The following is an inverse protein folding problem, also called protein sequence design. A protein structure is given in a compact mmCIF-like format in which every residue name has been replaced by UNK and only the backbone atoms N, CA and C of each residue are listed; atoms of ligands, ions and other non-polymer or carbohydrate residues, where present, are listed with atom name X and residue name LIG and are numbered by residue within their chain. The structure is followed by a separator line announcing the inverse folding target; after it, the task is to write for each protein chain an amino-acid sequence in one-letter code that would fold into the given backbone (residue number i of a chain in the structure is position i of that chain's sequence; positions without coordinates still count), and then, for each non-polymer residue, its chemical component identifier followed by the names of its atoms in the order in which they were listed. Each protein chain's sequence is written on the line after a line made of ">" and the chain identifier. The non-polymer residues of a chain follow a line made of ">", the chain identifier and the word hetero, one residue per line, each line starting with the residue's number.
data_IF_464537144094
#
_entry.id   IF_464537144094
#
_cell.length_a   1.000
_cell.length_b   1.000
_cell.length_c   1.000
_cell.angle_alpha   90.00
_cell.angle_beta   90.00
_cell.angle_gamma   90.00
#
_symmetry.space_group_name_H-M   'P 1'
#
loop_
_entity.id
_entity.type
_entity.pdbx_description
1 polymer ?
#
# COMPACT_ATOMS: atom_id res chain seq x y z
N UNK A 1 -10.51 30.63 13.95
CA UNK A 1 -9.37 29.53 14.26
C UNK A 1 -8.89 28.55 12.96
N UNK A 2 -7.63 29.78 12.42
CA UNK A 2 -6.60 28.73 11.13
C UNK A 2 -5.97 27.56 11.54
N UNK A 3 -6.23 26.44 10.98
CA UNK A 3 -5.13 25.51 10.65
C UNK A 3 -4.71 25.26 9.49
N UNK A 4 -2.66 25.50 9.35
CA UNK A 4 -2.28 25.36 8.66
C UNK A 4 -2.32 23.84 8.57
N UNK A 5 -2.51 23.32 7.62
CA UNK A 5 -2.42 22.16 7.55
C UNK A 5 -1.53 22.24 6.43
N UNK A 6 -0.06 21.33 6.85
CA UNK A 6 1.44 21.25 6.12
C UNK A 6 1.48 19.81 5.88
N UNK A 7 0.76 19.93 3.99
CA UNK A 7 0.51 19.09 3.36
C UNK A 7 1.89 18.43 3.07
N UNK A 8 2.90 17.98 3.26
CA UNK A 8 4.10 17.61 2.90
C UNK A 8 3.70 16.47 1.63
N UNK A 9 3.31 17.01 0.20
CA UNK A 9 3.09 16.40 -0.69
C UNK A 9 4.26 15.13 -0.89
N UNK A 10 5.43 15.69 -0.74
CA UNK A 10 6.76 14.40 -0.76
C UNK A 10 6.65 13.57 0.10
N UNK A 11 6.10 13.69 1.50
CA UNK A 11 5.97 12.59 2.28
C UNK A 11 4.60 11.68 1.75
N UNK A 12 3.67 12.33 1.16
CA UNK A 12 2.43 11.37 0.52
C UNK A 12 2.41 10.66 -0.42
N UNK A 13 3.63 10.86 -1.51
CA UNK A 13 4.12 10.33 -3.02
C UNK A 13 4.61 9.50 -2.28
N UNK A 14 5.92 9.60 -1.00
CA UNK A 14 6.64 8.75 -0.99
C UNK A 14 5.68 7.55 -0.35
N UNK A 15 5.12 7.61 0.78
CA UNK A 15 4.17 7.02 1.37
C UNK A 15 3.16 5.82 -0.18
N UNK A 16 2.55 6.51 -0.46
CA UNK A 16 1.78 5.94 -2.31
C UNK A 16 2.69 5.11 -2.76
N UNK A 17 3.86 5.59 -3.33
CA UNK A 17 4.89 4.81 -4.34
C UNK A 17 5.27 3.42 -2.89
N UNK A 18 5.70 3.33 -1.90
CA UNK A 18 5.94 2.61 -1.25
C UNK A 18 4.76 1.69 -0.88
N UNK A 19 3.91 1.88 -0.28
CA UNK A 19 2.70 0.92 -0.12
C UNK A 19 2.28 0.22 -1.51
N UNK A 20 1.92 0.89 -2.72
CA UNK A 20 2.10 0.45 -3.80
C UNK A 20 2.66 -1.01 -4.33
N UNK A 21 4.38 -0.54 -4.14
CA UNK A 21 4.98 -1.53 -4.22
C UNK A 21 5.25 -2.54 -3.40
N UNK A 22 4.32 -2.49 -2.18
CA UNK A 22 4.65 -3.69 -1.18
C UNK A 22 3.30 -4.21 -1.36
N UNK A 23 2.13 -3.68 -2.09
CA UNK A 23 0.97 -4.50 -2.52
C UNK A 23 1.41 -5.50 -3.20
N UNK A 24 1.81 -4.61 -4.61
CA UNK A 24 2.27 -5.62 -5.84
C UNK A 24 3.11 -6.41 -5.48
N UNK A 25 4.29 -6.34 -4.80
CA UNK A 25 5.27 -7.29 -4.17
C UNK A 25 4.40 -9.09 -3.87
N UNK A 26 4.05 -8.71 -2.18
CA UNK A 26 2.56 -9.68 -2.07
C UNK A 26 1.71 -9.99 -2.57
N UNK A 27 1.31 -9.72 -3.91
CA UNK A 27 0.60 -10.40 -5.25
C UNK A 27 1.51 -10.94 -6.09
N UNK A 28 2.48 -10.74 -6.82
CA UNK A 28 2.60 -10.98 -7.21
C UNK A 28 3.41 -12.24 -6.94
N UNK A 29 3.68 -12.94 -5.91
CA UNK A 29 3.50 -14.21 -5.90
C UNK A 29 3.62 -14.85 -4.43
N UNK A 30 3.24 -15.86 -3.89
CA UNK A 30 3.01 -16.59 -2.78
C UNK A 30 5.04 -17.51 -2.77
N UNK A 31 5.30 -17.94 -3.59
CA UNK A 31 6.35 -18.55 -4.20
C UNK A 31 7.25 -17.92 -4.80
N UNK A 32 7.67 -16.74 -4.62
CA UNK A 32 8.62 -15.47 -4.79
C UNK A 32 10.15 -15.95 -4.10
N UNK A 33 11.08 -16.60 -5.01
CA UNK A 33 12.24 -16.08 -4.22
C UNK A 33 12.75 -15.26 -3.23
N UNK A 34 12.24 -13.93 -3.47
CA UNK A 34 12.53 -13.09 -2.81
C UNK A 34 11.84 -13.25 -1.43
N UNK A 35 12.88 -12.82 -0.42
CA UNK A 35 12.49 -12.53 1.23
C UNK A 35 12.21 -11.42 1.48
N UNK A 36 12.36 -10.21 0.62
CA UNK A 36 11.49 -9.15 0.56
C UNK A 36 10.22 -9.83 0.44
N UNK A 37 9.46 -10.19 -0.83
CA UNK A 37 8.25 -10.24 -0.91
C UNK A 37 7.45 -11.27 -0.27
N UNK A 38 8.06 -12.23 0.27
CA UNK A 38 7.60 -13.11 1.27
C UNK A 38 7.05 -12.21 2.94
N UNK A 39 8.24 -11.37 2.83
CA UNK A 39 7.84 -10.67 4.12
C UNK A 39 6.78 -9.77 4.19
N UNK A 40 6.34 -8.93 2.55
CA UNK A 40 5.57 -7.95 2.43
C UNK A 40 4.13 -9.45 2.60
N UNK A 41 4.33 -10.34 1.92
CA UNK A 41 2.87 -10.64 2.32
C UNK A 41 2.86 -11.41 3.57
N UNK A 42 3.39 -11.52 4.13
CA UNK A 42 3.36 -12.40 5.52
C UNK A 42 3.05 -11.07 6.53
N UNK A 43 3.76 -9.50 6.25
CA UNK A 43 2.75 -8.61 7.03
C UNK A 43 1.42 -7.76 6.60
N UNK A 44 1.29 -8.11 5.35
CA UNK A 44 -0.17 -7.80 4.90
C UNK A 44 -1.20 -9.05 5.37
N UNK A 45 -0.96 -10.80 5.05
CA UNK A 45 -1.74 -11.38 5.74
C UNK A 45 -1.93 -11.24 7.16
N UNK A 46 -1.01 -10.70 7.93
CA UNK A 46 -0.80 -10.28 9.68
C UNK A 46 -2.06 -9.28 9.80
N UNK A 47 -2.21 -8.30 9.32
CA UNK A 47 -3.23 -6.95 8.72
C UNK A 47 -4.54 -7.14 8.15
N UNK A 48 -4.38 -8.38 7.39
CA UNK A 48 -6.07 -9.26 6.86
C UNK A 48 -6.31 -8.25 5.96
N UNK A 49 -5.04 -7.55 5.15
CA UNK A 49 -5.06 -7.00 4.08
C UNK A 49 -5.32 -7.28 2.64
N UNK A 50 -5.03 -8.76 2.59
CA UNK A 50 -4.51 -9.51 1.42
C UNK A 50 -6.13 -9.99 0.92
N UNK A 51 -7.00 -10.12 2.21
CA UNK A 51 -8.43 -10.22 1.73
C UNK A 51 -9.44 -9.03 1.47
N UNK A 52 -8.91 -8.06 1.51
CA UNK A 52 -9.56 -6.68 1.40
C UNK A 52 -8.57 -6.20 0.21
N UNK A 53 -7.96 -6.74 -0.72
CA UNK A 53 -7.31 -6.72 -1.76
C UNK A 53 -8.15 -7.84 -2.75
N UNK A 54 -8.79 -8.48 -2.49
CA UNK A 54 -9.79 -9.25 -3.39
C UNK A 54 -10.87 -8.55 -4.08
N UNK A 55 -10.58 -8.70 -5.69
CA UNK A 55 -10.94 -7.95 -6.52
C UNK A 55 -10.64 -6.50 -7.03
N UNK A 56 -9.82 -6.02 -6.21
CA UNK A 56 -8.53 -4.73 -6.51
C UNK A 56 -7.58 -4.81 -7.34
N UNK A 57 -7.34 -4.09 -8.03
CA UNK A 57 -5.66 -4.49 -9.02
C UNK A 57 -4.88 -2.86 -8.15
N UNK A 58 -4.11 -2.90 -7.50
CA UNK A 58 -3.20 -1.92 -6.92
C UNK A 58 -2.22 -1.53 -7.96
N UNK A 59 -2.30 -1.93 -9.10
CA UNK A 59 -1.56 -1.36 -10.34
C UNK A 59 -2.52 -0.67 -11.33
N UNK A 60 -4.17 -0.48 -10.79
CA UNK A 60 -5.19 0.20 -11.44
C UNK A 60 -4.20 1.85 -11.05
N UNK A 61 -4.37 2.38 -11.89
CA UNK A 61 -4.19 4.29 -12.15
C UNK A 61 -5.35 4.61 -11.66
N UNK A 62 -6.06 4.13 -10.93
CA UNK A 62 -6.95 5.09 -10.13
C UNK A 62 -6.82 4.27 -8.62
N UNK A 63 -6.61 3.45 -8.27
CA UNK A 63 -6.27 2.79 -6.92
C UNK A 63 -6.06 4.02 -6.04
N UNK A 64 -6.76 4.45 -5.53
CA UNK A 64 -6.18 5.02 -3.76
C UNK A 64 -5.59 4.62 -3.03
N UNK A 65 -4.08 4.53 -2.87
CA UNK A 65 -3.59 3.97 -2.01
C UNK A 65 -3.42 4.25 -0.56
N UNK A 66 -3.74 5.43 -0.63
CA UNK A 66 -3.89 6.17 1.06
C UNK A 66 -5.04 5.88 1.33
N UNK A 67 -6.61 6.22 0.69
CA UNK A 67 -7.80 5.76 1.20
C UNK A 67 -8.00 4.43 1.48
N UNK A 68 -7.57 3.31 0.76
CA UNK A 68 -7.12 1.98 0.75
C UNK A 68 -6.72 1.65 2.51
N UNK A 69 -5.02 2.30 2.71
CA UNK A 69 -4.84 2.34 4.62
C UNK A 69 -5.20 3.00 5.14
N UNK A 70 -6.41 4.05 4.76
CA UNK A 70 -7.64 4.81 5.40
C UNK A 70 -6.54 6.29 5.49
N UNK A 71 -5.18 6.53 5.50
CA UNK A 71 -4.52 7.45 5.76
C UNK A 71 -4.95 9.13 5.01
N UNK A 72 -5.26 9.79 5.94
CA UNK A 72 -5.84 11.15 5.41
C UNK A 72 -4.40 12.13 5.96
N UNK A 73 -4.14 13.12 4.95
CA UNK A 73 -3.23 13.74 4.80
C UNK A 73 -3.28 15.25 4.99
#
# INVERSE_FOLDING_TARGET
>A
RLRLHYSDEGVRHRFCTNAQRLLVAALDDASSPSKNAQLARKALCYRNILSRLDGLDPRDLSFDVSSFFGVEW
#
